data_IF_089201362398
#
_entry.id   IF_089201362398
#
_cell.length_a   1.000
_cell.length_b   1.000
_cell.length_c   1.000
_cell.angle_alpha   90.00
_cell.angle_beta   90.00
_cell.angle_gamma   90.00
#
_symmetry.space_group_name_H-M   'P 1'
#
loop_
_entity.id
_entity.type
_entity.pdbx_description
1 polymer ?
#
# COMPACT_ATOMS: atom_id res chain seq x y z
N UNK A 1 -10.68 17.34 -22.03
CA UNK A 1 -10.18 16.01 -21.91
C UNK A 1 -8.69 16.24 -21.67
N UNK A 2 -7.65 15.33 -21.05
CA UNK A 2 -6.85 15.36 -21.73
C UNK A 2 -5.96 14.72 -22.72
N UNK A 3 -4.41 15.46 -23.34
CA UNK A 3 -3.78 14.66 -24.61
C UNK A 3 -3.01 13.62 -24.14
N UNK A 4 -3.07 12.97 -24.94
CA UNK A 4 -1.98 11.51 -24.77
C UNK A 4 -0.77 11.78 -24.06
N UNK A 5 -0.20 12.75 -24.47
CA UNK A 5 0.94 12.92 -23.30
C UNK A 5 0.61 13.32 -22.10
N UNK A 6 -0.65 14.03 -21.40
CA UNK A 6 -1.09 14.59 -19.76
C UNK A 6 -1.07 13.03 -19.45
N UNK A 7 -1.96 12.51 -19.73
CA UNK A 7 -2.38 11.19 -19.61
C UNK A 7 -0.84 9.99 -18.99
N UNK A 8 0.07 10.27 -19.86
CA UNK A 8 1.20 9.59 -20.16
C UNK A 8 1.81 10.28 -18.63
N UNK A 9 1.65 11.63 -18.22
CA UNK A 9 2.58 12.10 -17.06
C UNK A 9 1.78 11.81 -16.03
N UNK A 10 0.64 11.74 -16.08
CA UNK A 10 -0.37 11.48 -14.76
C UNK A 10 -0.04 10.25 -14.26
N UNK A 11 -0.08 9.27 -15.24
CA UNK A 11 0.43 7.80 -14.92
C UNK A 11 1.97 7.73 -14.29
N UNK A 12 3.15 8.35 -15.14
CA UNK A 12 3.80 8.25 -14.69
C UNK A 12 4.40 9.05 -13.34
N UNK A 13 3.80 10.05 -12.95
CA UNK A 13 3.63 11.01 -11.73
C UNK A 13 2.50 10.06 -10.67
N UNK A 14 1.97 9.39 -10.91
CA UNK A 14 1.13 8.49 -9.66
C UNK A 14 1.66 6.95 -9.67
N UNK A 15 2.84 6.81 -10.36
CA UNK A 15 3.72 5.59 -10.11
C UNK A 15 4.52 5.76 -9.76
N UNK A 16 5.30 6.69 -9.40
CA UNK A 16 6.55 7.43 -8.57
C UNK A 16 6.10 7.69 -7.30
N UNK A 17 4.35 8.43 -6.72
CA UNK A 17 4.18 9.08 -5.67
C UNK A 17 4.19 7.37 -5.29
N UNK A 18 3.43 6.59 -5.47
CA UNK A 18 2.71 4.93 -5.28
C UNK A 18 4.72 4.04 -4.57
N UNK A 19 5.74 4.90 -5.55
CA UNK A 19 6.97 4.03 -5.26
C UNK A 19 7.47 4.68 -3.76
N UNK A 20 7.27 5.87 -3.98
CA UNK A 20 7.48 6.54 -2.36
C UNK A 20 6.91 6.23 -1.33
N UNK A 21 5.76 6.18 -1.15
CA UNK A 21 5.01 6.04 -0.46
C UNK A 21 5.12 4.05 -0.38
N UNK A 22 4.94 3.08 -0.38
CA UNK A 22 5.88 2.17 -0.42
C UNK A 22 7.38 2.10 0.01
N UNK A 23 8.12 3.31 0.04
CA UNK A 23 9.19 3.47 0.74
C UNK A 23 9.22 3.74 2.12
N UNK A 24 8.01 4.55 2.32
CA UNK A 24 7.52 4.59 3.66
C UNK A 24 7.38 2.89 4.35
N UNK A 25 5.92 2.83 4.07
CA UNK A 25 5.23 1.36 4.18
C UNK A 25 6.74 0.34 4.93
N UNK A 26 7.96 0.39 3.61
CA UNK A 26 8.86 -0.83 4.13
C UNK A 26 9.79 0.20 5.18
N UNK A 27 9.92 1.20 5.30
CA UNK A 27 11.01 1.93 6.80
C UNK A 27 10.37 1.44 7.89
N UNK A 28 8.81 1.96 8.07
CA UNK A 28 8.09 1.84 9.35
C UNK A 28 8.04 0.37 9.54
N UNK A 29 7.87 -1.07 8.36
CA UNK A 29 8.08 -2.23 8.55
C UNK A 29 9.54 -2.77 9.39
N UNK A 30 10.79 -1.84 8.66
CA UNK A 30 11.76 -2.47 9.22
C UNK A 30 12.11 -1.44 10.35
N UNK A 31 11.47 -0.35 10.79
CA UNK A 31 11.40 -0.17 12.73
C UNK A 31 10.80 -1.02 13.22
N UNK A 32 9.65 -1.32 12.93
CA UNK A 32 8.59 -2.50 13.36
C UNK A 32 9.40 -3.86 14.08
N UNK A 33 9.95 -4.24 13.21
CA UNK A 33 10.92 -5.73 12.73
C UNK A 33 12.17 -5.65 14.19
N UNK A 34 12.59 -4.42 13.95
CA UNK A 34 13.79 -3.92 14.98
C UNK A 34 13.45 -3.85 16.43
N UNK A 35 12.04 -3.48 16.65
CA UNK A 35 11.40 -3.10 17.86
C UNK A 35 11.02 -4.69 18.46
N UNK A 36 10.32 -5.92 17.68
CA UNK A 36 9.92 -6.78 18.13
C UNK A 36 11.39 -7.80 18.04
N UNK A 37 12.12 -7.60 17.50
CA UNK A 37 13.95 -8.34 17.75
C UNK A 37 14.30 -7.89 19.49
N UNK A 38 14.17 -6.82 19.98
CA UNK A 38 14.11 -6.73 20.98
C UNK A 38 13.71 -7.23 22.28
N UNK A 39 12.57 -7.66 21.81
CA UNK A 39 11.43 -8.73 22.91
C UNK A 39 11.82 -10.05 22.79
N UNK A 40 12.93 -10.37 21.39
CA UNK A 40 13.40 -12.13 21.13
C UNK A 40 14.43 -11.97 22.37
N UNK A 41 14.82 -11.00 23.26
CA UNK A 41 16.17 -11.16 24.12
C UNK A 41 15.21 -11.93 25.11
N UNK A 42 16.22 -12.72 25.91
CA UNK A 42 15.82 -13.48 26.83
C UNK A 42 16.05 -12.54 28.37
N UNK A 43 16.62 -11.53 27.76
CA UNK A 43 17.36 -10.54 29.28
C UNK A 43 16.05 -9.22 28.85
N UNK A 44 15.13 -9.46 29.32
CA UNK A 44 14.11 -8.09 28.81
C UNK A 44 14.28 -7.01 30.21
N UNK A 45 15.48 -6.14 30.08
CA UNK A 45 15.31 -5.14 31.27
C UNK A 45 14.41 -4.07 30.83
N UNK A 46 14.27 -3.07 31.91
CA UNK A 46 13.34 -1.78 31.24
C UNK A 46 14.43 -1.22 30.96
N UNK A 47 15.71 -0.89 30.40
CA UNK A 47 15.92 -0.15 29.20
C UNK A 47 15.62 -0.63 27.25
N UNK A 48 15.61 -2.06 27.65
CA UNK A 48 15.46 -2.91 26.14
C UNK A 48 13.79 -2.58 26.13
N UNK A 49 12.64 -2.53 27.19
CA UNK A 49 11.34 -2.33 26.89
C UNK A 49 11.32 -0.77 26.49
N UNK A 50 12.02 0.47 27.21
CA UNK A 50 12.06 1.92 26.64
C UNK A 50 12.48 2.31 25.26
N UNK A 51 13.47 1.08 24.98
CA UNK A 51 13.79 1.45 23.34
C UNK A 51 12.81 0.76 22.45
N UNK A 52 12.33 -0.46 22.64
CA UNK A 52 11.24 -1.14 22.10
C UNK A 52 9.81 0.00 21.46
N UNK A 53 9.67 0.37 22.44
CA UNK A 53 8.29 1.27 22.96
C UNK A 53 9.35 2.93 22.04
N UNK A 54 10.18 3.42 22.05
CA UNK A 54 10.64 4.04 20.86
C UNK A 54 10.26 3.89 19.65
N UNK A 55 10.86 3.23 19.43
CA UNK A 55 10.96 1.96 17.85
C UNK A 55 9.30 2.04 17.41
N UNK A 56 8.51 1.30 18.45
CA UNK A 56 6.83 1.21 17.96
C UNK A 56 6.54 2.56 17.78
N UNK A 57 6.80 3.68 18.65
CA UNK A 57 6.28 5.08 18.14
C UNK A 57 6.66 5.74 16.97
N UNK A 58 8.21 5.54 16.93
CA UNK A 58 8.19 5.98 15.52
C UNK A 58 8.07 5.03 14.31
N UNK A 59 7.97 3.87 14.63
CA UNK A 59 7.19 2.89 14.09
C UNK A 59 5.65 3.69 12.93
N UNK A 60 4.97 3.43 14.46
CA UNK A 60 3.59 3.95 14.17
C UNK A 60 3.77 5.67 13.13
N UNK A 61 4.54 6.43 13.69
CA UNK A 61 4.39 7.84 13.29
C UNK A 61 4.77 7.38 11.48
N UNK A 62 5.72 6.66 11.11
CA UNK A 62 5.97 6.18 9.76
C UNK A 62 4.70 5.58 9.05
N UNK A 63 3.96 4.35 9.72
CA UNK A 63 3.09 4.47 9.13
C UNK A 63 1.72 5.06 8.76
N UNK A 64 1.55 5.90 9.83
CA UNK A 64 0.67 7.04 9.66
C UNK A 64 0.98 8.09 8.44
N UNK A 65 2.16 8.46 8.48
CA UNK A 65 2.83 9.30 6.88
C UNK A 65 2.21 8.27 6.15
N UNK A 66 2.74 7.17 5.92
CA UNK A 66 2.91 6.51 4.97
C UNK A 66 0.79 6.15 4.33
N UNK A 67 0.25 6.09 5.30
CA UNK A 67 -1.44 6.38 5.30
C UNK A 67 -1.93 7.43 4.69
N UNK A 68 -1.12 8.51 4.65
CA UNK A 68 -1.71 10.27 4.76
C UNK A 68 -1.64 10.06 3.21
N UNK A 69 -0.36 9.78 2.69
CA UNK A 69 0.40 10.03 1.52
C UNK A 69 -0.38 8.92 0.67
N UNK A 70 -0.76 8.06 0.88
CA UNK A 70 -2.05 6.87 0.02
C UNK A 70 -2.63 7.68 -0.17
N UNK A 71 -3.88 8.00 1.01
CA UNK A 71 -4.93 9.14 0.94
C UNK A 71 -4.96 10.09 -0.08
N UNK A 72 -3.85 11.25 -0.26
CA UNK A 72 -3.69 12.08 -1.00
C UNK A 72 -3.48 11.43 -2.36
N UNK A 73 -2.77 10.81 -2.49
CA UNK A 73 -2.43 9.77 -4.44
C UNK A 73 -3.81 9.39 -4.43
N UNK A 74 -4.67 8.61 -3.50
CA UNK A 74 -5.87 8.05 -4.31
C UNK A 74 -6.92 9.35 -4.66
N UNK A 75 -6.86 10.34 -3.92
CA UNK A 75 -7.49 11.46 -3.85
C UNK A 75 -7.03 12.35 -5.08
N UNK A 76 -6.03 12.87 -5.37
CA UNK A 76 -5.42 13.22 -6.62
C UNK A 76 -5.43 12.86 -7.91
N UNK A 77 -5.58 11.78 -7.97
CA UNK A 77 -5.36 10.22 -9.23
C UNK A 77 -6.66 9.74 -9.65
N UNK A 78 -8.05 10.23 -7.91
CA UNK A 78 -8.92 9.03 -8.75
C UNK A 78 -10.07 9.10 -9.62
N UNK A 79 -9.72 10.60 -10.85
CA UNK A 79 -10.60 10.57 -11.78
C UNK A 79 -9.84 10.20 -12.68
N UNK A 80 -8.84 9.39 -12.87
CA UNK A 80 -8.43 8.93 -14.03
C UNK A 80 -7.82 7.72 -14.23
N UNK A 81 -8.64 6.62 -13.25
CA UNK A 81 -8.63 5.38 -13.43
C UNK A 81 -9.49 5.30 -14.19
N UNK A 82 -9.58 4.67 -15.45
CA UNK A 82 -10.56 3.76 -15.84
C UNK A 82 -11.59 2.87 -15.04
N UNK A 83 -12.87 3.56 -14.66
CA UNK A 83 -13.02 2.00 -13.09
C UNK A 83 -13.84 1.08 -14.26
N UNK A 84 -12.74 0.01 -13.94
CA UNK A 84 -13.02 -1.42 -14.62
C UNK A 84 -14.22 -1.59 -14.89
N UNK A 85 -15.01 -2.00 -15.83
CA UNK A 85 -16.56 -2.53 -15.83
C UNK A 85 -16.50 -3.22 -14.82
N UNK A 86 -17.87 -3.20 -14.15
CA UNK A 86 -18.47 -3.53 -13.06
C UNK A 86 -18.86 -4.97 -13.88
N UNK A 87 -18.48 -5.93 -13.29
CA UNK A 87 -18.13 -7.38 -13.58
C UNK A 87 -19.55 -7.81 -14.91
N UNK A 88 -19.06 -7.93 -15.57
CA UNK A 88 -19.72 -8.54 -17.02
C UNK A 88 -20.59 -10.02 -16.13
N UNK A 89 -21.71 -9.96 -15.52
CA UNK A 89 -22.06 -11.31 -15.44
C UNK A 89 -21.54 -12.28 -16.20
N UNK A 90 -21.13 -13.35 -15.76
CA UNK A 90 -20.37 -14.74 -16.81
C UNK A 90 -21.94 -14.91 -17.99
N UNK A 91 -21.07 -15.14 -19.02
CA UNK A 91 -21.82 -15.61 -20.07
C UNK A 91 -22.09 -16.65 -20.04
N UNK A 92 -23.33 -17.02 -19.89
CA UNK A 92 -23.60 -18.53 -19.92
C UNK A 92 -22.96 -19.38 -20.85
N UNK A 93 -22.25 -20.45 -20.57
CA UNK A 93 -21.79 -21.20 -21.26
C UNK A 93 -22.99 -22.04 -22.65
N UNK A 94 -22.80 -22.23 -23.57
CA UNK A 94 -23.48 -22.57 -24.66
C UNK A 94 -23.77 -24.21 -24.05
N UNK A 95 -24.81 -24.81 -23.59
CA UNK A 95 -25.68 -26.38 -23.65
C UNK A 95 -24.79 -26.96 -24.10
N UNK A 96 -24.29 -27.38 -24.00
CA UNK A 96 -23.19 -28.98 -25.14
C UNK A 96 -24.64 -29.69 -25.56
N UNK A 97 -25.41 -29.89 -26.24
CA UNK A 97 -26.26 -30.67 -26.68
C UNK A 97 -25.60 -31.88 -26.62
N UNK A 98 -25.56 -33.11 -25.85
CA UNK A 98 -25.32 -34.18 -26.05
C UNK A 98 -26.22 -35.17 -26.70
N UNK A 99 -26.15 -35.31 -27.88
CA UNK A 99 -26.67 -35.91 -29.01
C UNK A 99 -26.60 -37.41 -28.48
N UNK A 100 -27.27 -37.89 -28.41
CA UNK A 100 -27.83 -39.29 -28.62
C UNK A 100 -27.66 -40.23 -29.93
#
# INVERSE_FOLDING_TARGET
MYSPHQRFQLRACRAFALEQNQRLFRHARALSAQAFALLDDARLDSETFEQYRHLRDKAEARFQEAIEHLRLINRDFADHEPRPPRHYPPKPLPLQHTGR
#
